data_IF_597660058267
#
_entry.id   IF_597660058267
#
_cell.length_a   1.000
_cell.length_b   1.000
_cell.length_c   1.000
_cell.angle_alpha   90.00
_cell.angle_beta   90.00
_cell.angle_gamma   90.00
#
_symmetry.space_group_name_H-M   'P 1'
#
loop_
_entity.id
_entity.type
_entity.pdbx_description
1 polymer ?
#
# COMPACT_ATOMS: atom_id res chain seq x y z
N UNK A 1 -9.82 4.31 5.91
CA UNK A 1 -11.31 3.87 4.84
C UNK A 1 -11.46 4.05 6.47
N UNK A 2 -10.84 3.70 7.70
CA UNK A 2 -10.96 3.71 8.88
C UNK A 2 -10.57 4.43 10.07
N UNK A 3 -9.63 5.38 9.60
CA UNK A 3 -9.38 6.33 10.00
C UNK A 3 -10.64 7.19 11.44
N UNK A 4 -10.30 7.26 12.72
CA UNK A 4 -11.52 7.46 13.32
C UNK A 4 -13.22 6.72 12.82
N UNK A 5 -12.82 5.64 12.39
CA UNK A 5 -14.06 5.15 12.78
C UNK A 5 -14.37 3.83 13.92
N UNK A 6 -15.70 3.68 14.34
CA UNK A 6 -16.03 3.26 16.10
C UNK A 6 -16.87 2.07 15.34
N UNK A 7 -16.90 1.09 16.23
CA UNK A 7 -18.21 0.48 16.15
C UNK A 7 -17.82 -0.17 18.16
N UNK A 8 -19.27 -0.30 18.66
CA UNK A 8 -19.35 -0.62 19.81
C UNK A 8 -18.81 0.85 20.91
N UNK A 9 -18.23 2.07 20.74
CA UNK A 9 -17.37 2.60 21.23
C UNK A 9 -15.78 2.72 20.89
N UNK A 10 -15.39 1.62 20.56
CA UNK A 10 -14.08 1.51 20.23
C UNK A 10 -13.94 1.66 19.02
N UNK A 11 -12.67 2.40 18.74
CA UNK A 11 -12.02 2.78 17.19
C UNK A 11 -11.52 1.29 16.81
N UNK A 12 -11.40 1.32 15.28
CA UNK A 12 -11.45 0.13 14.74
C UNK A 12 -9.69 0.29 14.39
N UNK A 13 -9.00 0.92 14.07
CA UNK A 13 -7.52 1.61 14.26
C UNK A 13 -6.78 2.53 14.73
N UNK A 14 -6.80 2.20 15.90
CA UNK A 14 -6.48 3.19 17.23
C UNK A 14 -5.30 3.81 17.28
N UNK A 15 -4.24 2.74 16.55
CA UNK A 15 -2.78 3.05 16.84
C UNK A 15 -2.59 3.98 15.04
N UNK A 16 -3.04 3.26 13.47
CA UNK A 16 -2.91 4.22 12.82
C UNK A 16 -3.67 5.57 13.22
N UNK A 17 -4.70 5.38 13.67
CA UNK A 17 -5.38 6.84 14.38
C UNK A 17 -4.56 8.24 14.73
N UNK A 18 -3.77 7.30 15.75
CA UNK A 18 -2.82 8.32 16.60
C UNK A 18 -1.76 8.73 15.86
N UNK A 19 -1.07 7.55 15.02
CA UNK A 19 -0.10 8.08 13.58
C UNK A 19 -0.72 8.82 12.55
N UNK A 20 -1.69 9.10 12.46
CA UNK A 20 -2.07 10.08 11.35
C UNK A 20 -1.82 11.52 11.73
N UNK A 21 -2.13 11.37 12.92
CA UNK A 21 -2.05 12.89 14.01
C UNK A 21 -0.67 13.50 13.75
N UNK A 22 0.40 12.38 14.03
CA UNK A 22 1.77 12.57 13.44
C UNK A 22 2.26 12.57 12.02
N UNK A 23 1.22 12.10 11.32
CA UNK A 23 1.87 12.40 9.80
C UNK A 23 1.62 12.70 8.14
N UNK A 24 2.20 12.85 7.23
CA UNK A 24 1.02 13.70 6.33
C UNK A 24 0.32 12.13 5.57
N UNK A 25 -1.23 12.57 6.10
CA UNK A 25 -2.44 11.51 5.27
C UNK A 25 -2.54 12.04 4.59
N UNK A 26 -2.70 11.23 3.41
CA UNK A 26 -3.82 11.41 2.03
C UNK A 26 -4.94 10.46 1.82
N UNK A 27 -6.23 11.00 3.00
CA UNK A 27 -7.40 10.15 2.88
C UNK A 27 -8.27 9.26 1.33
N UNK A 28 -7.67 10.70 0.31
CA UNK A 28 -8.35 10.29 -1.34
C UNK A 28 -7.26 9.75 -1.91
N UNK A 29 -6.68 8.84 -1.31
CA UNK A 29 -5.65 8.35 -2.33
C UNK A 29 -6.26 7.31 -2.94
N UNK A 30 -6.72 7.24 -4.17
CA UNK A 30 -7.71 5.87 -5.36
C UNK A 30 -6.82 4.98 -5.56
N UNK A 31 -7.73 3.16 -5.32
CA UNK A 31 -7.09 2.48 -5.61
C UNK A 31 -7.07 2.05 -7.51
N UNK A 32 -5.92 2.02 -7.71
CA UNK A 32 -5.46 1.89 -9.39
C UNK A 32 -4.97 0.16 -9.66
N UNK A 33 -4.67 -0.81 -8.65
CA UNK A 33 -5.16 -2.22 -9.24
C UNK A 33 -5.67 -2.41 -9.87
N UNK A 34 -5.17 -3.17 -11.59
CA UNK A 34 -6.20 -4.64 -11.90
C UNK A 34 -6.12 -5.92 -12.07
N UNK A 35 -5.95 -6.93 -12.79
CA UNK A 35 -6.06 -7.93 -12.31
C UNK A 35 -4.89 -8.47 -12.12
N UNK A 36 -3.95 -7.84 -11.13
CA UNK A 36 -2.61 -8.13 -10.77
C UNK A 36 -3.42 -8.04 -9.14
N UNK A 37 -3.98 -7.13 -8.66
CA UNK A 37 -4.60 -6.73 -7.32
C UNK A 37 -3.04 -5.98 -6.57
N UNK A 38 -3.13 -7.34 -5.52
CA UNK A 38 -1.80 -6.72 -4.68
C UNK A 38 -0.76 -5.87 -5.56
N UNK A 39 -0.34 -7.23 -6.44
CA UNK A 39 1.23 -7.04 -6.87
C UNK A 39 0.94 -6.15 -7.97
N UNK A 40 0.20 -5.42 -8.47
CA UNK A 40 -0.32 -4.09 -8.93
C UNK A 40 0.20 -2.96 -8.62
N UNK A 41 -0.60 -3.12 -7.10
CA UNK A 41 -0.06 -1.79 -5.94
C UNK A 41 1.29 -1.99 -5.72
N UNK A 42 1.92 -2.68 -5.55
CA UNK A 42 3.33 -2.75 -5.37
C UNK A 42 4.32 -2.37 -6.69
N UNK A 43 4.18 -2.84 -8.14
CA UNK A 43 4.27 -2.17 -9.02
C UNK A 43 4.48 -0.63 -8.83
N UNK A 44 2.74 -0.15 -8.70
CA UNK A 44 2.46 1.02 -9.13
C UNK A 44 3.60 1.99 -7.74
N UNK A 45 3.78 1.54 -6.45
CA UNK A 45 4.08 1.98 -5.41
C UNK A 45 5.42 2.01 -5.64
N UNK A 46 6.23 1.50 -6.34
CA UNK A 46 7.93 1.28 -6.50
C UNK A 46 8.47 1.90 -7.95
N UNK A 47 7.48 2.15 -8.92
CA UNK A 47 7.68 2.16 -10.42
C UNK A 47 6.67 3.28 -10.91
N UNK A 48 5.93 3.79 -10.10
CA UNK A 48 4.95 4.98 -10.96
C UNK A 48 4.27 4.80 -12.32
N UNK A 49 4.37 3.04 -12.43
CA UNK A 49 3.17 2.86 -13.45
C UNK A 49 2.65 2.29 -13.25
N UNK A 50 0.93 2.89 -14.00
CA UNK A 50 0.06 1.93 -13.76
C UNK A 50 0.20 0.21 -14.79
N UNK A 51 -0.93 -0.51 -14.06
CA UNK A 51 -0.34 -1.94 -14.36
C UNK A 51 -0.64 -2.04 -15.72
N UNK A 52 -0.51 -2.85 -16.11
CA UNK A 52 -1.38 -3.74 -17.46
C UNK A 52 -2.32 -3.55 -17.98
N UNK A 53 -3.30 -3.18 -19.01
CA UNK A 53 -4.67 -3.03 -19.58
C UNK A 53 -5.13 -4.56 -18.93
N UNK A 54 -4.45 -5.38 -19.32
CA UNK A 54 -5.12 -7.15 -18.94
C UNK A 54 -3.99 -8.20 -18.39
N UNK A 55 -4.71 -8.63 -17.66
CA UNK A 55 -3.55 -9.83 -16.58
C UNK A 55 -2.55 -9.25 -15.69
N UNK A 56 -1.65 -9.50 -14.87
CA UNK A 56 -0.66 -9.39 -14.15
C UNK A 56 0.31 -9.34 -14.61
N UNK A 57 0.52 -8.24 -14.21
CA UNK A 57 2.10 -7.27 -14.94
C UNK A 57 3.08 -8.50 -14.79
N UNK A 58 3.00 -9.11 -13.19
CA UNK A 58 4.30 -9.51 -12.70
C UNK A 58 4.18 -11.13 -13.12
N UNK A 59 3.02 -11.27 -13.83
CA UNK A 59 3.09 -12.86 -14.97
C UNK A 59 3.34 -12.50 -15.95
N UNK A 60 3.35 -11.79 -16.66
CA UNK A 60 3.44 -11.27 -18.00
C UNK A 60 4.74 -10.77 -18.38
N UNK A 61 4.98 -10.07 -17.53
CA UNK A 61 6.27 -9.22 -18.14
C UNK A 61 7.06 -8.86 -16.74
N UNK A 62 7.98 -10.22 -16.22
CA UNK A 62 8.38 -9.98 -15.14
C UNK A 62 9.79 -9.14 -15.29
N UNK A 63 10.15 -9.12 -16.35
CA UNK A 63 11.50 -8.93 -16.37
C UNK A 63 12.24 -7.68 -17.14
N UNK A 64 10.80 -6.97 -17.24
CA UNK A 64 10.61 -5.68 -17.77
C UNK A 64 11.49 -4.87 -16.41
N UNK A 65 12.40 -3.27 -17.34
CA UNK A 65 13.42 -2.61 -16.30
C UNK A 65 12.17 -1.47 -15.68
N UNK A 66 12.19 -1.12 -14.69
CA UNK A 66 12.16 0.05 -14.35
C UNK A 66 13.24 1.18 -13.88
N UNK A 67 12.74 2.41 -14.26
CA UNK A 67 13.12 3.42 -13.11
C UNK A 67 13.03 3.40 -11.80
N UNK A 68 13.04 2.57 -10.95
CA UNK A 68 12.51 2.39 -9.97
C UNK A 68 12.35 2.93 -8.29
N UNK A 69 11.93 3.07 -7.77
CA UNK A 69 12.03 3.41 -6.31
C UNK A 69 13.37 2.90 -5.57
N UNK A 70 13.37 0.98 -5.58
CA UNK A 70 14.62 0.40 -5.01
C UNK A 70 15.97 0.46 -5.82
N UNK A 71 15.70 0.69 -7.75
CA UNK A 71 16.70 1.00 -8.34
C UNK A 71 17.22 2.50 -7.83
N UNK A 72 16.52 3.55 -7.61
CA UNK A 72 17.09 4.93 -7.21
C UNK A 72 17.96 4.68 -6.15
N UNK A 73 17.18 4.01 -4.86
CA UNK A 73 17.69 4.27 -3.74
C UNK A 73 18.71 3.37 -3.56
N UNK A 74 19.22 2.08 -4.98
CA UNK A 74 20.24 1.77 -4.57
C UNK A 74 21.66 3.08 -5.03
N UNK A 75 21.06 3.83 -6.24
CA UNK A 75 22.49 4.45 -6.81
C UNK A 75 22.80 5.82 -5.41
N UNK A 76 21.70 5.85 -4.27
CA UNK A 76 22.09 6.90 -3.55
C UNK A 76 22.87 5.93 -2.46
N UNK A 77 22.95 4.59 -2.29
CA UNK A 77 23.82 3.56 -1.57
C UNK A 77 22.92 3.02 -0.63
N UNK A 78 21.75 3.05 -0.66
CA UNK A 78 20.42 2.50 -0.08
C UNK A 78 20.73 0.53 0.13
N UNK A 79 20.24 -0.09 0.53
CA UNK A 79 20.52 -1.70 0.65
C UNK A 79 18.99 -1.73 0.15
N UNK A 80 18.23 -2.97 -0.84
CA UNK A 80 16.93 -2.41 -0.67
C UNK A 80 16.56 -4.41 -0.68
N UNK A 81 15.07 -4.25 0.06
CA UNK A 81 14.82 -6.23 0.69
C UNK A 81 12.88 -5.37 0.61
N UNK A 82 12.58 -6.51 -0.42
CA UNK A 82 11.30 -7.17 -0.34
C UNK A 82 10.93 -8.29 1.09
N UNK A 83 10.48 -8.14 1.39
CA UNK A 83 10.20 -9.10 2.35
C UNK A 83 8.49 -8.99 2.84
N UNK A 84 7.90 -10.35 1.68
CA UNK A 84 6.73 -10.71 1.86
C UNK A 84 6.44 -12.06 2.66
N UNK A 85 5.31 -11.91 3.07
CA UNK A 85 4.48 -13.27 4.07
C UNK A 85 4.45 -14.24 3.53
N UNK A 86 3.70 -14.66 2.49
CA UNK A 86 3.49 -15.25 1.61
C UNK A 86 4.60 -15.75 0.67
N UNK A 87 4.13 -16.82 -0.05
CA UNK A 87 5.26 -17.69 -0.83
C UNK A 87 5.52 -16.79 -2.50
N UNK A 88 6.77 -16.63 -2.78
CA UNK A 88 7.36 -15.45 -3.80
C UNK A 88 6.39 -16.43 -5.29
N UNK A 89 6.42 -17.33 -5.16
CA UNK A 89 5.31 -17.81 -6.14
C UNK A 89 3.69 -17.05 -6.61
N UNK A 90 3.21 -17.23 -5.27
CA UNK A 90 2.34 -16.58 -5.34
C UNK A 90 2.22 -15.01 -6.32
N UNK A 91 0.79 -14.71 -7.02
CA UNK A 91 1.55 -13.36 -7.86
C UNK A 91 2.57 -13.19 -8.45
N UNK A 92 3.64 -13.93 -8.58
CA UNK A 92 4.91 -14.20 -8.69
C UNK A 92 5.54 -13.12 -8.51
N UNK A 93 5.71 -12.80 -7.18
CA UNK A 93 6.47 -11.75 -6.37
C UNK A 93 7.77 -11.78 -6.39
N UNK A 94 8.28 -12.84 -6.34
CA UNK A 94 9.64 -13.02 -6.16
C UNK A 94 10.44 -12.46 -7.92
N UNK A 95 9.83 -12.75 -9.00
CA UNK A 95 10.25 -12.41 -10.31
C UNK A 95 9.77 -11.29 -10.18
N UNK A 96 8.79 -10.89 -10.06
CA UNK A 96 8.53 -9.27 -10.12
C UNK A 96 8.66 -8.39 -9.46
N UNK A 97 9.16 -8.71 -8.06
CA UNK A 97 10.16 -7.33 -7.23
C UNK A 97 11.42 -7.08 -7.01
N UNK A 98 11.77 -8.44 -7.76
CA UNK A 98 13.21 -8.80 -8.06
C UNK A 98 13.60 -7.77 -9.21
N UNK A 99 12.64 -8.30 -10.00
CA UNK A 99 12.43 -7.75 -11.52
C UNK A 99 12.28 -6.13 -11.46
N UNK A 100 11.76 -5.29 -11.03
CA UNK A 100 11.55 -3.78 -10.24
C UNK A 100 12.61 -3.40 -9.96
N UNK A 101 13.63 -4.37 -9.06
CA UNK A 101 14.91 -3.80 -8.68
C UNK A 101 15.51 -3.98 -7.08
N UNK A 102 14.74 -5.24 -6.20
CA UNK A 102 15.04 -5.42 -4.96
C UNK A 102 16.30 -5.93 -5.06
N UNK A 103 17.55 -5.35 -4.29
CA UNK A 103 18.37 -6.48 -4.21
C UNK A 103 18.38 -8.22 -3.71
N UNK A 104 16.97 -8.00 -2.48
CA UNK A 104 16.85 -9.28 -2.09
C UNK A 104 15.50 -9.09 -1.82
N UNK A 105 14.73 -10.28 -1.60
CA UNK A 105 13.56 -10.78 -1.26
C UNK A 105 13.65 -12.04 -1.20
N UNK A 106 12.90 -11.81 0.42
CA UNK A 106 12.13 -12.83 1.77
C UNK A 106 11.14 -13.38 1.52
N UNK A 107 10.31 -14.28 1.84
CA UNK A 107 9.25 -14.70 1.41
C UNK A 107 8.79 -16.09 2.73
N UNK A 108 7.52 -16.50 2.66
CA UNK A 108 7.17 -17.64 3.51
C UNK A 108 7.95 -18.63 3.85
N UNK A 109 8.74 -18.87 3.57
CA UNK A 109 9.91 -20.12 3.59
C UNK A 109 11.37 -19.49 4.67
N UNK A 110 11.39 -18.33 4.62
CA UNK A 110 12.22 -17.66 5.56
C UNK A 110 11.84 -17.37 6.83
N UNK A 111 10.57 -17.88 7.37
CA UNK A 111 10.06 -17.19 8.37
C UNK A 111 9.53 -19.01 9.47
N UNK A 112 9.58 -18.72 10.65
CA UNK A 112 8.97 -19.70 11.27
C UNK A 112 7.55 -19.58 11.72
N UNK A 113 7.03 -20.46 10.95
CA UNK A 113 5.04 -20.51 10.93
C UNK A 113 4.87 -20.79 11.82
N UNK A 114 4.81 -20.92 12.98
CA UNK A 114 4.33 -21.27 14.23
C UNK A 114 2.91 -20.97 14.97
N UNK A 115 2.38 -19.90 14.15
CA UNK A 115 1.02 -18.78 14.52
C UNK A 115 0.60 -18.66 13.33
N UNK A 116 -0.63 -19.31 12.52
CA UNK A 116 -0.84 -18.69 10.92
C UNK A 116 -2.18 -18.47 11.39
N UNK A 117 -2.64 -17.45 10.67
CA UNK A 117 -3.85 -16.64 10.46
C UNK A 117 -4.83 -16.61 9.21
N UNK A 118 -5.46 -16.59 8.64
CA UNK A 118 -6.12 -17.41 7.10
C UNK A 118 -4.94 -17.63 6.27
N UNK A 119 -4.50 -16.62 5.44
CA UNK A 119 -3.85 -17.37 4.43
C UNK A 119 -2.32 -17.34 4.78
N UNK A 120 -1.54 -17.31 5.63
CA UNK A 120 -0.12 -17.40 6.08
C UNK A 120 0.02 -16.70 7.51
N UNK A 121 1.40 -17.14 7.93
CA UNK A 121 1.85 -16.49 9.37
C UNK A 121 1.14 -14.94 9.63
N UNK A 122 0.12 -15.40 10.94
CA UNK A 122 0.16 -14.25 11.76
C UNK A 122 0.98 -12.88 11.47
N UNK A 123 0.09 -11.65 11.54
CA UNK A 123 1.22 -10.19 11.58
C UNK A 123 1.71 -10.17 12.73
N UNK A 124 1.81 -10.65 13.72
CA UNK A 124 2.31 -11.07 14.91
C UNK A 124 3.73 -11.76 14.46
N UNK A 125 3.66 -12.90 14.31
CA UNK A 125 5.03 -13.36 14.46
C UNK A 125 5.02 -13.11 13.31
N UNK A 126 5.01 -13.04 11.91
CA UNK A 126 5.83 -11.76 11.19
C UNK A 126 6.44 -10.41 11.58
N UNK A 127 5.60 -9.36 12.19
CA UNK A 127 6.83 -8.39 12.88
C UNK A 127 7.32 -9.16 13.55
N UNK A 128 7.20 -10.00 14.77
CA UNK A 128 8.79 -10.38 15.65
C UNK A 128 9.93 -10.76 14.82
N UNK A 129 9.92 -11.08 13.78
CA UNK A 129 10.40 -12.03 12.72
C UNK A 129 11.05 -10.93 12.01
N UNK A 130 10.62 -9.61 11.34
CA UNK A 130 10.34 -8.84 10.56
C UNK A 130 11.87 -7.77 10.89
N UNK A 131 11.43 -7.56 12.54
CA UNK A 131 12.45 -6.28 13.18
C UNK A 131 14.01 -6.83 13.31
N UNK A 132 13.76 -8.01 13.39
CA UNK A 132 15.34 -8.22 13.72
C UNK A 132 16.24 -8.39 11.93
N UNK A 133 15.48 -8.48 10.88
CA UNK A 133 15.97 -8.78 9.84
C UNK A 133 16.05 -7.60 9.13
N UNK A 134 15.26 -6.63 9.47
CA UNK A 134 15.84 -4.82 9.37
C UNK A 134 16.89 -4.70 9.97
N UNK A 135 17.45 -4.93 11.14
CA UNK A 135 18.59 -4.53 12.05
C UNK A 135 19.73 -5.29 11.30
N UNK A 136 19.44 -6.21 10.69
CA UNK A 136 20.55 -6.95 10.14
C UNK A 136 20.57 -6.38 8.60
N UNK A 137 20.02 -5.51 7.86
CA UNK A 137 20.31 -4.09 6.83
C UNK A 137 21.36 -3.47 6.78
N UNK A 138 22.24 -3.67 5.47
CA UNK A 138 23.04 -2.39 5.49
C UNK A 138 22.58 -1.11 5.03
N UNK A 139 22.73 0.15 6.28
CA UNK A 139 22.04 1.24 6.34
C UNK A 139 22.68 2.38 5.57
N UNK A 140 22.42 3.24 4.94
CA UNK A 140 20.75 3.27 4.74
C UNK A 140 20.22 2.03 4.14
N UNK A 141 18.78 1.44 4.44
CA UNK A 141 18.39 0.58 4.00
C UNK A 141 16.50 1.41 3.49
N UNK A 142 15.89 0.40 2.05
CA UNK A 142 14.98 0.22 1.67
C UNK A 142 14.29 -0.77 1.94
N UNK A 143 13.35 -0.88 3.12
CA UNK A 143 12.28 -2.15 3.17
C UNK A 143 10.84 -1.97 3.05
N UNK A 144 10.78 -2.99 1.93
CA UNK A 144 8.95 -3.20 1.84
C UNK A 144 8.63 -4.10 2.39
N UNK A 145 7.61 -4.07 3.52
CA UNK A 145 6.90 -5.16 4.12
C UNK A 145 5.92 -5.08 4.28
N UNK A 146 4.86 -6.68 3.74
CA UNK A 146 3.11 -6.55 3.49
C UNK A 146 2.70 -6.98 4.84
N UNK A 147 1.56 -6.79 5.28
CA UNK A 147 0.87 -7.50 6.37
C UNK A 147 -0.35 -8.46 5.47
N UNK A 148 -0.64 -9.41 6.21
CA UNK A 148 -1.63 -10.64 5.63
C UNK A 148 -2.78 -10.86 6.32
N UNK A 149 -2.82 -10.60 7.64
CA UNK A 149 -3.88 -11.20 8.31
C UNK A 149 -5.30 -10.36 8.04
N UNK A 150 -4.87 -9.19 7.80
CA UNK A 150 -5.95 -8.29 7.35
C UNK A 150 -6.44 -9.15 5.62
N UNK A 151 -6.48 -9.60 5.13
CA UNK A 151 -6.31 -10.59 4.22
C UNK A 151 -8.39 -11.00 4.23
N UNK A 152 -8.67 -11.39 2.79
CA UNK A 152 -10.10 -11.95 2.59
C UNK A 152 -9.85 -13.61 3.17
N UNK A 153 -10.66 -14.32 3.25
CA UNK A 153 -11.67 -14.21 3.67
C UNK A 153 -12.05 -13.59 5.13
N UNK A 154 -11.20 -12.86 6.17
CA UNK A 154 -11.34 -12.02 6.99
C UNK A 154 -12.00 -12.84 8.26
N UNK A 155 -11.37 -14.49 8.19
CA UNK A 155 -11.82 -15.76 9.26
C UNK A 155 -10.96 -15.58 10.03
N UNK A 156 -10.62 -14.34 11.45
CA UNK A 156 -9.89 -14.04 12.32
C UNK A 156 -10.78 -15.04 13.43
N UNK A 157 -9.81 -15.84 14.00
CA UNK A 157 -9.88 -16.91 15.00
C UNK A 157 -10.54 -15.74 16.44
N UNK A 158 -11.25 -16.62 16.96
CA UNK A 158 -12.40 -15.31 17.93
C UNK A 158 -11.62 -15.10 19.47
N UNK A 159 -10.58 -15.89 19.62
CA UNK A 159 -9.43 -15.52 20.48
C UNK A 159 -8.50 -14.08 20.45
N UNK A 160 -9.03 -13.57 19.13
CA UNK A 160 -8.08 -12.38 19.05
C UNK A 160 -9.19 -11.39 18.40
N UNK A 161 -10.56 -11.52 18.45
CA UNK A 161 -10.86 -10.53 18.79
C UNK A 161 -11.62 -9.89 19.92
N UNK A 162 -11.40 -8.18 19.51
CA UNK A 162 -11.34 -7.80 20.03
C UNK A 162 -12.41 -6.21 20.63
N UNK A 163 -12.68 -6.19 19.39
CA UNK A 163 -14.13 -5.25 19.57
C UNK A 163 -15.24 -5.46 19.61
N UNK A 164 -15.79 -6.57 20.24
CA UNK A 164 -17.14 -6.95 20.84
C UNK A 164 -18.35 -6.87 20.12
N UNK A 165 -18.02 -6.94 19.01
CA UNK A 165 -19.69 -6.77 17.84
C UNK A 165 -20.35 -7.87 18.28
N UNK A 166 -22.29 -7.02 18.34
CA UNK A 166 -23.02 -7.51 18.05
C UNK A 166 -22.81 -9.28 17.52
N UNK A 167 -23.78 -10.15 17.91
CA UNK A 167 -23.60 -11.94 17.08
C UNK A 167 -23.38 -11.42 15.62
N UNK A 168 -24.72 -10.54 15.02
CA UNK A 168 -25.46 -10.87 13.53
C UNK A 168 -24.29 -10.11 12.85
N UNK A 169 -23.44 -8.84 12.91
CA UNK A 169 -22.25 -8.62 12.72
C UNK A 169 -21.03 -9.51 12.73
N UNK A 170 -20.76 -9.07 14.21
CA UNK A 170 -19.09 -10.79 14.22
C UNK A 170 -19.53 -11.89 13.36
N UNK A 171 -20.84 -12.31 13.39
CA UNK A 171 -20.57 -13.45 12.37
C UNK A 171 -20.24 -13.04 10.73
N UNK A 172 -20.71 -11.70 10.61
CA UNK A 172 -20.28 -11.86 8.94
C UNK A 172 -19.21 -11.54 8.60
N UNK A 173 -18.78 -11.38 7.54
CA UNK A 173 -17.84 -10.82 6.17
C UNK A 173 -17.43 -9.35 6.81
N UNK A 174 -18.50 -8.84 7.09
CA UNK A 174 -17.83 -7.01 7.98
C UNK A 174 -17.26 -7.15 8.92
N UNK A 175 -17.89 -8.05 10.09
CA UNK A 175 -17.05 -8.07 11.44
C UNK A 175 -15.98 -8.31 11.04
N UNK A 176 -15.83 -9.69 10.57
CA UNK A 176 -14.41 -10.15 10.30
C UNK A 176 -13.48 -9.43 10.00
N UNK A 177 -13.98 -8.44 8.75
CA UNK A 177 -13.05 -7.65 8.19
C UNK A 177 -12.39 -6.16 9.51
N UNK A 178 -13.41 -6.01 10.22
CA UNK A 178 -13.59 -5.22 11.17
C UNK A 178 -12.19 -5.70 12.30
N UNK A 179 -12.75 -6.63 12.54
CA UNK A 179 -11.55 -7.64 13.74
C UNK A 179 -10.39 -7.62 13.33
N UNK A 180 -9.85 -8.30 11.70
CA UNK A 180 -9.03 -8.82 11.30
C UNK A 180 -7.82 -7.08 10.92
N UNK A 181 -9.01 -5.94 10.86
CA UNK A 181 -7.70 -4.52 10.72
C UNK A 181 -7.67 -4.29 11.83
N UNK A 182 -8.45 -4.80 12.95
CA UNK A 182 -8.57 -4.13 14.38
C UNK A 182 -6.82 -4.91 14.53
N UNK A 183 -6.69 -5.72 14.23
CA UNK A 183 -5.44 -6.73 14.81
C UNK A 183 -4.63 -6.06 14.32
N UNK A 184 -4.81 -6.01 12.83
CA UNK A 184 -3.59 -5.86 12.06
C UNK A 184 -3.15 -4.29 12.47
N UNK A 185 -4.05 -3.14 12.76
CA UNK A 185 -3.37 -1.87 13.43
C UNK A 185 -2.82 -2.12 14.48
N UNK A 186 -3.18 -3.22 15.49
CA UNK A 186 -1.97 -3.53 16.82
C UNK A 186 -1.55 -4.25 16.38
N UNK A 187 -0.76 -4.60 15.62
CA UNK A 187 0.36 -4.62 14.82
C UNK A 187 1.65 -4.28 14.32
N UNK A 188 0.84 -3.67 13.77
CA UNK A 188 1.69 -2.55 13.03
C UNK A 188 1.45 -1.21 14.33
N UNK A 189 1.08 -1.26 15.25
CA UNK A 189 1.82 -0.26 16.56
C UNK A 189 2.38 -0.60 17.15
N UNK A 190 2.75 -2.82 17.42
CA UNK A 190 3.46 -3.05 17.82
C UNK A 190 5.05 -2.70 17.28
N UNK A 191 4.78 -3.22 15.96
CA UNK A 191 6.01 -3.23 14.96
C UNK A 191 6.93 -1.78 15.27
N UNK A 192 5.96 -0.15 15.20
CA UNK A 192 6.70 0.74 15.27
C UNK A 192 7.27 0.59 16.68
N UNK A 193 6.74 0.25 17.19
CA UNK A 193 7.19 0.52 18.71
C UNK A 193 8.52 -0.15 18.79
N UNK A 194 8.70 -1.25 18.44
CA UNK A 194 10.06 -2.11 18.08
C UNK A 194 11.28 -1.44 16.76
N UNK A 195 10.81 -1.15 16.41
CA UNK A 195 11.94 -0.25 15.10
C UNK A 195 12.21 1.00 16.08
N UNK A 196 11.31 1.57 17.21
CA UNK A 196 11.66 2.71 18.09
C UNK A 196 13.04 2.12 19.37
N UNK A 197 12.81 0.84 20.01
CA UNK A 197 13.14 0.16 20.35
C UNK A 197 14.98 -0.47 19.92
N UNK A 198 14.75 -0.62 19.10
CA UNK A 198 15.87 -1.01 18.10
C UNK A 198 16.87 -0.31 17.75
N UNK A 199 16.24 1.05 17.97
CA UNK A 199 16.71 2.42 17.58
C UNK A 199 16.49 3.37 15.88
N UNK A 200 15.70 1.85 15.12
CA UNK A 200 15.91 1.97 14.16
C UNK A 200 14.48 3.09 13.43
N UNK A 201 13.96 3.42 14.20
CA UNK A 201 12.82 4.48 13.84
C UNK A 201 13.49 5.93 13.68
N UNK A 202 14.45 6.40 14.46
CA UNK A 202 14.98 8.27 14.34
C UNK A 202 15.26 8.64 13.34
N UNK A 203 16.40 7.83 12.49
CA UNK A 203 16.42 8.38 11.19
C UNK A 203 15.46 7.43 9.82
N UNK A 204 14.11 7.02 9.87
CA UNK A 204 12.91 6.28 8.64
C UNK A 204 12.02 7.17 8.71
N UNK A 205 11.30 6.83 7.23
CA UNK A 205 10.39 7.75 7.14
C UNK A 205 9.52 5.96 7.22
N UNK A 206 8.47 6.01 7.53
CA UNK A 206 7.92 5.16 7.61
C UNK A 206 6.45 5.60 6.69
N UNK A 207 6.35 4.83 5.24
CA UNK A 207 5.06 5.11 4.76
C UNK A 207 4.11 3.66 4.76
N UNK A 208 2.65 4.41 4.90
CA UNK A 208 1.91 2.92 5.27
C UNK A 208 0.79 2.93 3.84
N UNK A 209 0.47 2.28 3.37
CA UNK A 209 -0.42 2.18 2.37
C UNK A 209 -1.51 1.14 2.21
N UNK A 210 -2.37 1.11 1.82
CA UNK A 210 -3.53 0.22 1.45
C UNK A 210 -3.24 -0.25 0.14
N UNK A 211 -3.41 -1.68 -0.10
CA UNK A 211 -2.99 -1.78 -1.52
C UNK A 211 -4.14 -1.85 -2.16
N UNK A 212 -5.19 -2.43 -1.99
CA UNK A 212 -6.79 -2.24 -2.66
C UNK A 212 -7.99 -2.27 -1.46
N UNK A 213 -8.76 -1.73 -2.29
CA UNK A 213 -9.82 -1.71 -1.11
C UNK A 213 -10.29 -3.38 -0.62
N UNK A 214 -10.44 -3.38 0.50
CA UNK A 214 -11.29 -5.42 1.57
C UNK A 214 -12.26 -5.34 0.73
N UNK A 215 -13.37 -5.45 1.72
CA UNK A 215 -14.93 -6.25 1.88
C UNK A 215 -15.70 -5.59 1.00
N UNK A 216 -15.43 -4.64 -0.39
CA UNK A 216 -16.52 -3.87 -0.97
C UNK A 216 -15.80 -4.68 -2.50
N UNK A 217 -14.69 -5.05 -2.17
CA UNK A 217 -14.44 -5.65 -3.99
C UNK A 217 -14.70 -6.80 -3.99
N UNK A 218 -14.74 -7.72 -2.97
CA UNK A 218 -15.21 -9.37 -3.03
C UNK A 218 -16.63 -9.78 -1.86
N UNK A 219 -16.80 -9.00 -1.62
CA UNK A 219 -18.30 -9.41 -0.46
C UNK A 219 -19.28 -8.04 -0.25
N UNK A 220 -19.18 -7.19 -1.02
CA UNK A 220 -19.96 -6.06 -1.04
C UNK A 220 -21.99 -7.23 -0.82
N UNK A 221 -21.70 -7.80 -1.50
CA UNK A 221 -23.28 -8.20 -1.27
C UNK A 221 -23.50 -9.00 0.07
N UNK A 222 -22.69 -9.08 0.83
CA UNK A 222 -23.01 -9.85 2.24
C UNK A 222 -23.03 -8.50 3.10
N UNK A 223 -22.63 -7.79 2.82
CA UNK A 223 -23.22 -6.32 3.61
C UNK A 223 -24.61 -5.97 3.28
N UNK A 224 -25.04 -6.12 2.03
CA UNK A 224 -26.48 -6.05 1.83
C UNK A 224 -27.53 -6.67 2.51
N UNK A 225 -26.85 -7.97 3.26
CA UNK A 225 -27.96 -9.02 4.13
C UNK A 225 -27.93 -8.87 5.25
N UNK A 226 -26.91 -7.80 6.30
CA UNK A 226 -27.35 -7.31 7.45
C UNK A 226 -27.91 -6.66 7.64
N UNK A 227 -29.06 -7.17 8.36
CA UNK A 227 -30.19 -6.56 9.34
C UNK A 227 -30.21 -5.08 9.51
N UNK A 228 -28.63 -4.44 10.17
CA UNK A 228 -28.65 -2.81 10.39
C UNK A 228 -27.82 -2.75 9.76
N UNK A 229 -27.55 -1.01 9.00
CA UNK A 229 -26.77 -0.70 8.15
C UNK A 229 -25.82 0.63 8.89
N UNK A 230 -25.15 1.16 8.62
CA UNK A 230 -24.49 2.53 9.01
C UNK A 230 -24.25 2.98 7.48
N UNK A 231 -24.31 3.62 7.10
CA UNK A 231 -24.15 5.11 6.01
C UNK A 231 -22.32 4.72 5.67
N UNK A 232 -21.26 4.78 6.92
CA UNK A 232 -20.45 5.20 6.62
C UNK A 232 -19.20 3.81 6.10
N UNK A 233 -20.03 2.62 6.59
CA UNK A 233 -19.35 1.28 5.53
C UNK A 233 -19.78 0.77 4.02
N UNK A 234 -20.95 1.95 3.53
CA UNK A 234 -21.54 1.12 2.63
C UNK A 234 -20.95 1.64 1.37
N UNK A 235 -20.91 1.07 0.51
CA UNK A 235 -20.14 1.23 -0.41
C UNK A 235 -20.39 1.94 -1.74
N UNK A 236 -19.47 3.54 -1.88
CA UNK A 236 -19.97 4.99 -1.99
C UNK A 236 -19.15 5.01 -3.73
N UNK A 237 -18.95 3.75 -4.04
CA UNK A 237 -18.24 3.41 -5.38
C UNK A 237 -16.95 4.60 -5.65
N UNK A 238 -16.02 4.85 -4.56
CA UNK A 238 -15.07 5.74 -4.22
C UNK A 238 -13.59 4.39 -3.57
N UNK A 239 -12.91 3.77 -4.76
CA UNK A 239 -12.45 2.71 -3.91
C UNK A 239 -11.20 3.04 -3.43
N UNK A 240 -11.38 4.36 -2.18
CA UNK A 240 -9.86 4.81 -1.53
C UNK A 240 -9.18 3.59 -0.33
N UNK A 241 -8.04 4.01 -0.68
CA UNK A 241 -7.10 3.61 0.26
C UNK A 241 -6.48 4.67 1.25
N UNK A 242 -5.85 4.02 2.47
CA UNK A 242 -5.01 5.00 3.70
C UNK A 242 -3.31 5.30 2.86
N UNK A 243 -3.03 6.27 2.70
CA UNK A 243 -1.37 6.57 2.39
C UNK A 243 -1.12 7.43 3.46
N UNK A 244 0.12 7.23 4.33
CA UNK A 244 0.20 7.68 5.29
C UNK A 244 1.95 8.34 5.38
N UNK A 245 2.43 8.75 5.53
CA UNK A 245 4.12 9.38 5.73
C UNK A 245 4.55 9.43 7.23
N UNK A 246 4.55 8.89 8.15
CA UNK A 246 5.35 9.06 8.95
C UNK A 246 6.61 9.44 9.35
N UNK A 247 7.08 10.79 9.76
CA UNK A 247 8.79 11.09 10.05
C UNK A 247 9.00 11.83 11.48
N UNK A 248 9.63 10.73 12.13
CA UNK A 248 9.34 10.87 13.44
C UNK A 248 10.52 11.99 13.92
N UNK A 249 11.47 12.36 12.91
CA UNK A 249 12.07 13.77 13.16
C UNK A 249 11.37 15.23 13.41
N UNK A 250 9.99 15.46 12.73
CA UNK A 250 9.23 16.22 12.02
C UNK A 250 8.02 16.63 13.56
N UNK A 251 7.61 14.73 13.36
CA UNK A 251 6.31 14.75 14.43
C UNK A 251 5.45 15.90 14.28
N UNK A 252 5.32 16.61 12.71
CA UNK A 252 4.05 17.18 12.57
C UNK A 252 3.07 16.79 11.43
N UNK A 253 1.95 16.69 12.02
CA UNK A 253 0.87 16.38 11.38
C UNK A 253 0.12 16.76 10.12
N UNK A 254 -0.25 16.51 9.07
CA UNK A 254 -1.12 17.01 7.94
C UNK A 254 -2.01 16.41 7.05
N UNK A 255 -3.25 16.61 7.36
CA UNK A 255 -3.98 15.81 6.66
C UNK A 255 -4.26 16.46 5.05
N UNK A 256 -4.28 16.25 4.04
CA UNK A 256 -4.22 16.55 2.47
C UNK A 256 -5.31 15.85 2.23
N UNK A 257 -6.78 16.42 3.19
CA UNK A 257 -8.05 16.19 2.62
C UNK A 257 -9.18 16.54 1.03
N UNK A 258 -8.49 17.46 0.77
CA UNK A 258 -8.85 18.00 -0.48
C UNK A 258 -7.38 17.45 -1.95
N UNK A 259 -6.71 17.06 -1.47
CA UNK A 259 -5.80 15.94 -2.54
C UNK A 259 -6.32 14.63 -2.98
N UNK A 260 -7.08 14.80 -4.04
CA UNK A 260 -7.05 13.01 -4.60
C UNK A 260 -6.09 13.09 -5.66
N UNK A 261 -5.92 11.57 -5.34
CA UNK A 261 -4.24 11.30 -5.78
C UNK A 261 -3.91 9.72 -5.75
N UNK A 262 -3.28 9.17 -6.83
CA UNK A 262 -3.33 7.45 -6.44
C UNK A 262 -2.24 6.74 -6.59
N UNK A 263 -2.46 5.15 -6.39
CA UNK A 263 -1.10 4.24 -5.98
C UNK A 263 0.64 4.92 -6.45
N UNK A 264 -0.11 5.57 -7.98
CA UNK A 264 1.16 5.91 -8.94
C UNK A 264 1.87 7.29 -8.05
N UNK A 265 1.21 8.11 -7.78
CA UNK A 265 2.18 9.53 -6.44
C UNK A 265 3.01 8.94 -5.36
N UNK A 266 3.11 7.57 -4.88
CA UNK A 266 3.51 7.29 -3.94
C UNK A 266 4.87 7.76 -4.39
N UNK A 267 5.79 6.62 -5.06
CA UNK A 267 7.00 6.98 -5.38
C UNK A 267 7.79 8.37 -5.38
N UNK A 268 7.11 9.06 -6.53
CA UNK A 268 7.46 10.38 -6.87
C UNK A 268 7.83 11.31 -5.46
N UNK A 269 7.00 11.17 -4.50
CA UNK A 269 6.86 11.64 -3.19
C UNK A 269 7.54 11.41 -2.14
N UNK A 270 7.79 9.96 -2.14
CA UNK A 270 9.09 9.57 -1.44
C UNK A 270 10.26 9.76 -1.59
N UNK A 271 10.47 9.83 -2.99
CA UNK A 271 11.61 9.91 -3.46
C UNK A 271 11.86 12.03 -3.16
N UNK A 272 10.76 12.71 -3.52
CA UNK A 272 11.53 13.73 -3.12
C UNK A 272 11.59 14.11 -1.11
N UNK A 273 10.59 13.15 -0.37
CA UNK A 273 10.93 13.61 0.61
C UNK A 273 12.66 13.24 1.40
N UNK A 274 12.87 11.95 0.14
CA UNK A 274 14.32 11.56 0.40
C UNK A 274 15.47 11.82 -0.15
N UNK A 275 15.13 13.23 -0.85
CA UNK A 275 16.42 14.17 -0.99
C UNK A 275 16.75 13.76 -2.50
N UNK A 276 16.28 12.28 -3.35
CA UNK A 276 16.67 12.44 -4.60
C UNK A 276 16.43 13.32 -5.42
N UNK A 277 16.98 13.46 -6.83
CA UNK A 277 17.31 14.52 -7.80
C UNK A 277 16.10 14.27 -8.68
N UNK A 278 14.66 15.02 -8.93
CA UNK A 278 13.65 15.05 -9.84
C UNK A 278 14.81 14.75 -11.01
N UNK A 279 15.37 15.08 -11.46
CA UNK A 279 16.16 15.18 -12.66
C UNK A 279 15.79 13.50 -13.01
N UNK A 280 16.09 12.43 -11.98
CA UNK A 280 16.73 11.35 -12.22
C UNK A 280 15.30 10.38 -12.30
N UNK A 281 13.83 10.75 -11.88
CA UNK A 281 13.07 10.03 -11.89
C UNK A 281 12.03 10.91 -12.57
N UNK A 282 11.86 12.29 -13.09
CA UNK A 282 10.23 13.08 -13.40
C UNK A 282 10.12 12.28 -15.12
N UNK A 283 11.15 12.01 -15.79
CA UNK A 283 10.79 12.01 -17.23
C UNK A 283 10.25 10.13 -17.39
N UNK A 284 10.19 9.21 -16.47
CA UNK A 284 10.23 7.66 -16.01
C UNK A 284 9.20 7.85 -15.64
N UNK A 285 8.50 8.73 -15.11
CA UNK A 285 7.19 8.67 -13.97
C UNK A 285 5.62 9.21 -13.94
N UNK A 286 4.73 8.46 -14.18
CA UNK A 286 3.64 9.00 -14.19
C UNK A 286 2.53 9.83 -13.23
N UNK A 287 3.20 9.04 -12.01
CA UNK A 287 2.47 9.71 -10.85
C UNK A 287 3.33 11.48 -10.61
N UNK A 288 3.21 12.03 -9.45
CA UNK A 288 3.37 13.14 -9.01
C UNK A 288 3.47 13.50 -7.65
N UNK A 289 4.55 14.04 -7.49
CA UNK A 289 5.32 14.44 -6.10
C UNK A 289 3.58 15.41 -5.27
N UNK A 290 3.28 14.89 -4.72
CA UNK A 290 1.64 14.91 -3.67
C UNK A 290 2.33 16.53 -2.64
N UNK A 291 3.37 16.91 -2.47
CA UNK A 291 3.89 17.65 -1.81
C UNK A 291 4.09 19.35 -2.11
N UNK A 292 4.50 18.78 -3.96
CA UNK A 292 4.61 20.27 -4.92
C UNK A 292 3.97 20.32 -6.03
N UNK A 293 2.82 19.85 -6.20
CA UNK A 293 1.38 19.81 -6.65
C UNK A 293 0.49 20.74 -6.08
N UNK A 294 0.03 21.34 -7.66
CA UNK A 294 -1.48 22.13 -7.13
C UNK A 294 -2.90 21.16 -7.76
N UNK A 295 -2.14 19.96 -8.43
CA UNK A 295 -2.49 19.15 -9.40
C UNK A 295 -3.61 18.04 -8.52
N UNK A 296 -5.05 17.72 -8.16
CA UNK A 296 -5.45 16.80 -7.67
C UNK A 296 -6.80 16.00 -8.52
N UNK A 297 -5.68 14.40 -8.68
CA UNK A 297 -7.16 13.83 -9.53
C UNK A 297 -5.89 12.46 -9.00
N UNK A 298 -6.73 11.72 -9.71
CA UNK A 298 -6.32 10.03 -9.97
C UNK A 298 -7.19 9.70 -11.32
N UNK A 299 -7.09 8.77 -12.01
CA UNK A 299 -7.23 8.15 -12.68
C UNK A 299 -7.23 6.62 -12.61
N UNK A 300 -8.63 5.96 -12.39
CA UNK A 300 -8.75 5.29 -12.18
C UNK A 300 -8.65 3.68 -13.69
N UNK A 301 -8.05 2.53 -13.53
CA UNK A 301 -7.74 1.37 -14.21
C UNK A 301 -8.81 1.22 -15.04
N UNK A 302 -10.41 1.50 -14.64
CA UNK A 302 -11.36 1.90 -15.81
C UNK A 302 -11.55 2.70 -16.83
N UNK A 303 -10.79 3.74 -16.05
CA UNK A 303 -10.41 5.10 -17.32
C UNK A 303 -11.75 6.39 -16.59
N UNK A 304 -11.74 5.73 -15.74
CA UNK A 304 -12.85 7.51 -14.75
C UNK A 304 -11.57 7.89 -14.25
N UNK A 305 -11.87 9.57 -14.20
CA UNK A 305 -10.93 10.18 -13.58
C UNK A 305 -11.94 10.73 -12.23
N UNK A 306 -10.77 10.72 -11.21
CA UNK A 306 -11.51 11.27 -9.53
C UNK A 306 -10.63 12.38 -9.71
N UNK A 307 -11.63 13.41 -8.85
CA UNK A 307 -11.16 14.84 -8.51
C UNK A 307 -10.72 15.43 -10.12
N UNK A 308 -10.01 16.68 -10.24
CA UNK A 308 -9.31 17.17 -11.56
C UNK A 308 -10.47 18.12 -11.99
N UNK A 309 -11.32 19.08 -11.12
CA UNK A 309 -11.93 19.97 -10.97
C UNK A 309 -10.90 21.16 -11.58
N UNK A 310 -9.81 21.09 -11.56
CA UNK A 310 -8.92 22.68 -11.87
C UNK A 310 -8.37 22.18 -13.26
N UNK A 311 -8.65 20.90 -13.87
CA UNK A 311 -7.88 20.57 -15.13
C UNK A 311 -8.86 21.01 -16.50
N UNK A 312 -8.09 21.11 -17.67
CA UNK A 312 -8.62 21.73 -19.09
C UNK A 312 -9.23 20.23 -19.21
N UNK A 313 -10.11 20.35 -20.63
CA UNK A 313 -10.68 18.68 -20.82
C UNK A 313 -9.43 17.94 -21.85
N UNK A 314 -8.56 19.02 -22.27
CA UNK A 314 -7.46 18.36 -22.69
C UNK A 314 -6.70 17.97 -22.01
N UNK A 315 -6.20 18.04 -20.67
CA UNK A 315 -5.30 18.00 -19.76
C UNK A 315 -5.85 16.44 -19.12
N UNK A 316 -7.09 16.45 -19.05
CA UNK A 316 -8.33 15.05 -18.37
C UNK A 316 -8.12 14.05 -19.33
N UNK A 317 -8.25 14.72 -20.77
CA UNK A 317 -7.90 13.24 -22.04
C UNK A 317 -6.30 12.86 -22.12
N UNK A 318 -5.37 13.73 -22.06
CA UNK A 318 -4.00 13.58 -21.55
C UNK A 318 -3.72 12.08 -20.46
N UNK A 319 -4.03 12.81 -19.41
CA UNK A 319 -3.95 11.81 -18.27
C UNK A 319 -4.75 10.21 -18.34
N UNK A 320 -6.14 10.60 -18.87
CA UNK A 320 -6.44 8.85 -18.94
C UNK A 320 -5.88 8.12 -20.43
N UNK A 321 -5.21 8.99 -21.08
CA UNK A 321 -4.17 8.09 -22.14
C UNK A 321 -3.10 7.60 -21.17
N UNK A 322 -2.67 8.07 -19.65
CA UNK A 322 -1.45 7.30 -18.92
C UNK A 322 -1.74 5.50 -18.80
N UNK A 323 -3.14 5.67 -19.00
CA UNK A 323 -3.35 4.38 -18.74
C UNK A 323 -2.91 2.91 -19.96
N UNK A 324 -3.25 3.44 -21.63
CA UNK A 324 -2.74 3.28 -22.71
C UNK A 324 -1.20 3.32 -22.95
N UNK A 325 -0.46 4.53 -22.08
CA UNK A 325 1.02 4.26 -22.59
C UNK A 325 1.98 3.82 -21.21
N UNK A 326 1.43 3.70 -20.17
CA UNK A 326 1.60 2.55 -19.44
C UNK A 326 2.25 1.40 -19.91
N UNK A 327 0.73 0.82 -20.29
CA UNK A 327 0.86 -0.77 -20.73
C UNK A 327 1.83 -0.95 -21.96
N UNK A 328 1.60 -0.05 -23.15
CA UNK A 328 2.68 0.24 -24.19
C UNK A 328 4.32 0.20 -23.45
N UNK A 329 4.65 0.89 -22.19
CA UNK A 329 6.34 1.16 -21.76
C UNK A 329 6.35 -0.30 -21.57
N UNK A 330 5.63 -0.88 -20.83
CA UNK A 330 5.60 -1.99 -19.78
C UNK A 330 6.12 -2.87 -21.15
N UNK A 331 5.20 -3.24 -21.77
CA UNK A 331 5.43 -4.50 -23.31
C UNK A 331 6.75 -3.91 -24.07
N UNK A 332 6.66 -2.95 -24.07
CA UNK A 332 8.53 -2.52 -24.88
C UNK A 332 9.46 -2.43 -24.21
N UNK A 333 9.51 -2.87 -22.85
CA UNK A 333 10.46 -2.33 -22.05
C UNK A 333 11.26 -1.07 -21.83
N UNK A 334 10.67 0.11 -22.22
CA UNK A 334 10.99 1.25 -22.72
C UNK A 334 12.12 1.84 -21.62
N UNK A 335 12.14 1.41 -20.19
CA UNK A 335 13.15 1.96 -19.82
C UNK A 335 14.65 1.40 -19.64
N UNK A 336 15.15 -0.50 -20.39
CA UNK A 336 15.75 -0.78 -20.71
C UNK A 336 16.45 0.19 -21.69
N UNK A 337 15.54 0.68 -23.05
CA UNK A 337 16.10 1.45 -24.20
C UNK A 337 16.29 2.70 -24.05
N UNK A 338 16.09 3.54 -22.12
CA UNK A 338 16.27 4.43 -22.53
C UNK A 338 17.63 4.76 -21.91
N UNK A 339 18.30 3.85 -21.56
CA UNK A 339 20.09 3.93 -21.06
C UNK A 339 21.01 4.32 -21.96
#
# INVERSE_FOLDING_TARGET
LLSEKTVNGKEITPNLNKLVQKSLYFPNTFEQVNEGTSSDADLMVNTSMLPLRQGSTFFRYPNTNYNSLPNLLEGEGYATSAIHPDKGSFWNYKNGLLGIGFDKFTDYYSFNVDEQIGLGISDKRYFEQVVPMLKELKQPFYAETVTLTSHGPFDLPEKYRELGLDPELNESKLGGYFESLHYTDKQIGYFINQLDKEGLLKNSIIAIMGDHTGIHKYYDDSIGQLSHKEDWYLNTGNPTVPFIIYNPSTNEGKTFDKMYNGEIDVMPTLLYLLGVDKDKYENTTLGRNLLNTNKSFAVITNGTLKGGENLTDKEKDIYKKSLDLSDKMIRANYAHNSN
#
